data_IF_507755439394
#
_entry.id   IF_507755439394
#
_cell.length_a   1.000
_cell.length_b   1.000
_cell.length_c   1.000
_cell.angle_alpha   90.00
_cell.angle_beta   90.00
_cell.angle_gamma   90.00
#
_symmetry.space_group_name_H-M   'P 1'
#
loop_
_entity.id
_entity.type
_entity.pdbx_description
1 polymer ?
#
# COMPACT_ATOMS: atom_id res chain seq x y z
N UNK A 1 20.17 -0.54 9.19
CA UNK A 1 20.94 -0.65 10.12
C UNK A 1 21.85 -0.77 8.25
N UNK A 2 20.75 -2.14 7.86
CA UNK A 2 21.55 -2.51 6.44
C UNK A 2 21.42 -1.87 5.22
N UNK A 3 20.27 -1.39 4.70
CA UNK A 3 19.92 0.16 3.53
C UNK A 3 21.19 0.85 3.50
N UNK A 4 21.68 1.42 5.41
CA UNK A 4 22.78 2.55 5.67
C UNK A 4 24.36 1.91 5.40
N UNK A 5 24.35 0.80 5.63
CA UNK A 5 25.72 0.41 5.23
C UNK A 5 26.12 0.03 3.54
N UNK A 6 25.14 -0.13 3.46
CA UNK A 6 24.98 -0.86 1.50
C UNK A 6 25.29 0.68 0.83
N UNK A 7 24.61 1.80 1.24
CA UNK A 7 24.77 3.00 0.50
C UNK A 7 26.39 3.68 0.96
N UNK A 8 26.82 3.47 2.20
CA UNK A 8 28.67 3.70 2.65
C UNK A 8 28.89 2.73 1.91
N UNK A 9 29.09 2.04 1.43
CA UNK A 9 30.04 1.00 0.41
C UNK A 9 29.57 1.10 -0.75
N UNK A 10 28.67 2.09 -1.50
CA UNK A 10 28.75 2.26 -3.01
C UNK A 10 27.47 1.75 -3.90
N UNK A 11 26.99 0.69 -3.07
CA UNK A 11 25.33 -0.22 -3.17
C UNK A 11 24.04 1.20 -3.10
N UNK A 12 22.95 0.80 -3.68
CA UNK A 12 21.74 1.27 -3.80
C UNK A 12 21.98 3.00 -4.39
N UNK A 13 22.83 3.52 -5.42
CA UNK A 13 22.93 4.25 -5.92
C UNK A 13 21.60 5.00 -6.84
N UNK A 14 21.29 3.82 -7.17
CA UNK A 14 19.92 4.01 -7.76
C UNK A 14 18.98 4.45 -7.23
N UNK A 15 18.23 4.40 -5.89
CA UNK A 15 17.63 4.54 -5.12
C UNK A 15 17.71 5.99 -4.49
N UNK A 16 16.31 6.53 -4.44
CA UNK A 16 15.98 7.76 -4.52
C UNK A 16 16.19 8.24 -3.17
N UNK A 17 16.81 9.73 -2.85
CA UNK A 17 16.98 10.18 -1.44
C UNK A 17 16.03 11.23 -1.76
N UNK A 18 15.28 11.24 -0.55
CA UNK A 18 14.18 12.52 -0.37
C UNK A 18 14.38 12.92 1.20
N UNK A 19 13.95 13.55 1.51
CA UNK A 19 13.56 14.25 2.70
C UNK A 19 11.94 13.47 3.20
N UNK A 20 11.39 13.32 1.86
CA UNK A 20 9.72 12.65 1.81
C UNK A 20 9.99 11.06 1.96
N UNK A 21 9.99 10.19 2.94
CA UNK A 21 9.98 9.04 2.36
C UNK A 21 8.94 8.16 2.09
N UNK A 22 8.00 8.27 1.84
CA UNK A 22 6.34 7.84 1.61
C UNK A 22 6.67 6.43 1.10
N UNK A 23 7.78 6.16 -0.24
CA UNK A 23 7.81 4.95 -0.75
C UNK A 23 9.47 4.57 -1.32
N UNK A 24 9.78 3.23 -1.33
CA UNK A 24 10.70 2.90 -1.51
C UNK A 24 10.98 3.03 -3.07
N UNK A 25 11.58 4.22 -3.27
CA UNK A 25 11.37 4.20 -4.89
C UNK A 25 13.17 4.22 -5.23
N UNK A 26 13.11 3.84 -6.61
CA UNK A 26 14.47 3.63 -7.41
C UNK A 26 14.38 3.72 -8.67
N UNK A 27 15.60 4.86 -9.35
CA UNK A 27 15.90 5.50 -10.42
C UNK A 27 15.90 4.10 -11.48
N UNK A 28 15.10 4.29 -12.70
CA UNK A 28 15.19 3.11 -14.01
C UNK A 28 15.20 3.80 -14.76
N UNK A 29 15.70 3.28 -16.54
CA UNK A 29 15.95 3.59 -17.83
C UNK A 29 14.96 2.55 -18.38
N UNK A 30 14.20 3.35 -18.56
CA UNK A 30 12.39 2.99 -19.61
C UNK A 30 12.66 3.09 -21.06
N UNK A 31 12.50 2.20 -21.87
CA UNK A 31 12.59 2.51 -23.19
C UNK A 31 11.08 2.70 -23.44
N UNK A 32 10.91 4.21 -24.17
CA UNK A 32 9.22 4.26 -24.05
C UNK A 32 9.49 4.87 -25.67
N UNK A 33 8.02 5.17 -26.19
CA UNK A 33 8.03 5.19 -27.31
C UNK A 33 6.68 6.83 -27.10
N UNK A 34 7.85 8.05 -28.25
CA UNK A 34 7.56 8.96 -28.63
C UNK A 34 7.59 8.99 -30.03
N UNK A 35 6.32 9.57 -30.85
CA UNK A 35 5.74 9.78 -31.54
C UNK A 35 6.28 8.98 -33.18
N UNK A 36 6.56 7.64 -32.69
CA UNK A 36 6.55 6.34 -33.55
C UNK A 36 8.27 6.70 -33.16
N UNK A 37 9.25 7.15 -32.36
CA UNK A 37 10.76 6.81 -31.98
C UNK A 37 10.58 6.30 -30.87
N UNK A 38 11.35 5.11 -30.41
CA UNK A 38 11.88 4.69 -29.02
C UNK A 38 12.99 5.62 -28.80
N UNK A 39 12.39 6.38 -26.91
CA UNK A 39 13.24 7.15 -26.61
C UNK A 39 13.50 6.62 -25.08
N UNK A 40 14.87 6.59 -24.59
CA UNK A 40 15.47 6.29 -23.77
C UNK A 40 14.81 6.90 -22.33
N UNK A 41 14.34 7.41 -20.95
CA UNK A 41 13.70 8.12 -20.01
C UNK A 41 13.52 7.64 -18.76
N UNK A 42 14.46 8.63 -18.02
CA UNK A 42 14.87 8.46 -16.47
C UNK A 42 13.19 8.26 -15.95
N UNK A 43 12.80 6.81 -15.06
CA UNK A 43 11.71 6.43 -14.59
C UNK A 43 12.10 6.68 -12.76
N UNK A 44 11.11 7.05 -12.40
CA UNK A 44 10.99 6.63 -10.74
C UNK A 44 10.06 5.21 -10.75
N UNK A 45 10.64 3.89 -10.13
CA UNK A 45 9.67 2.76 -9.80
C UNK A 45 9.85 2.57 -8.32
N UNK A 46 8.71 2.63 -8.06
CA UNK A 46 8.46 2.75 -6.29
C UNK A 46 7.64 1.41 -5.56
N UNK A 47 7.70 1.15 -4.67
CA UNK A 47 6.95 0.21 -3.80
C UNK A 47 6.74 1.02 -3.00
N UNK A 48 5.91 0.39 -2.31
CA UNK A 48 4.78 0.57 -0.91
C UNK A 48 4.59 -0.28 -0.25
N UNK A 49 4.56 -1.02 1.15
CA UNK A 49 3.82 -2.06 1.78
C UNK A 49 3.29 -1.16 3.05
N UNK A 50 2.02 -1.66 3.33
CA UNK A 50 1.60 -1.46 4.59
C UNK A 50 1.07 -2.66 5.49
N UNK A 51 0.79 -2.52 6.77
CA UNK A 51 0.01 -3.48 7.56
C UNK A 51 -0.74 -2.96 8.28
N UNK A 52 -2.05 -3.51 8.12
CA UNK A 52 -3.18 -3.25 9.05
C UNK A 52 -3.97 -4.20 9.71
N UNK A 53 -3.16 -4.76 10.73
CA UNK A 53 -3.52 -5.83 11.30
C UNK A 53 -4.65 -5.95 12.18
N UNK A 54 -4.51 -4.96 12.87
CA UNK A 54 -5.77 -4.84 14.18
C UNK A 54 -6.65 -4.39 13.65
N UNK A 55 -6.73 -3.42 13.16
CA UNK A 55 -7.87 -2.68 12.39
C UNK A 55 -8.86 -3.67 11.20
N UNK A 56 -7.98 -4.58 10.66
CA UNK A 56 -8.75 -5.56 10.31
C UNK A 56 -9.23 -6.54 10.64
N UNK A 57 -9.12 -6.65 12.18
CA UNK A 57 -9.39 -7.66 12.83
C UNK A 57 -10.94 -7.48 13.13
N UNK A 58 -10.92 -6.21 13.97
CA UNK A 58 -12.19 -5.37 14.46
C UNK A 58 -13.31 -4.91 13.33
N UNK A 59 -12.73 -4.54 12.05
CA UNK A 59 -13.88 -3.78 11.29
C UNK A 59 -13.16 -4.55 9.84
N UNK A 60 -13.07 -6.14 9.31
CA UNK A 60 -12.73 -5.96 8.22
C UNK A 60 -12.30 -5.46 7.14
N UNK A 61 -13.83 -4.76 6.55
CA UNK A 61 -13.60 -4.14 5.63
C UNK A 61 -13.41 -3.48 5.22
N UNK A 62 -13.38 -2.30 6.37
CA UNK A 62 -12.60 -0.90 6.33
C UNK A 62 -11.07 -0.65 6.73
N UNK A 63 -10.73 -2.11 7.15
CA UNK A 63 -9.53 -2.34 7.79
C UNK A 63 -8.36 -2.73 6.63
N UNK A 64 -9.43 -3.81 5.98
CA UNK A 64 -8.85 -4.24 4.78
C UNK A 64 -8.10 -2.97 3.52
N UNK A 65 -9.62 -2.25 3.45
CA UNK A 65 -9.39 -1.36 2.69
C UNK A 65 -8.66 -0.02 2.81
N UNK A 66 -8.53 0.35 4.16
CA UNK A 66 -7.05 1.01 4.42
C UNK A 66 -5.94 0.77 4.38
N UNK A 67 -5.33 -0.93 4.68
CA UNK A 67 -4.56 -1.15 3.98
C UNK A 67 -4.17 -1.02 2.73
N UNK A 68 -4.66 -1.40 1.96
CA UNK A 68 -4.70 -1.41 0.40
C UNK A 68 -4.85 0.50 0.02
N UNK A 69 -4.88 1.36 0.45
CA UNK A 69 -5.91 2.78 0.53
C UNK A 69 -4.08 3.19 0.51
N UNK A 70 -3.64 2.68 2.04
CA UNK A 70 -2.37 3.37 2.54
C UNK A 70 -1.20 3.27 1.14
N UNK A 71 -1.06 2.10 1.30
CA UNK A 71 0.10 1.53 0.54
C UNK A 71 -0.32 2.32 -1.20
N UNK A 72 -1.73 2.40 -1.91
CA UNK A 72 -1.68 2.88 -3.02
C UNK A 72 -1.55 4.88 -2.87
N UNK A 73 -1.97 5.70 -1.96
CA UNK A 73 -1.87 7.04 -1.47
C UNK A 73 -0.07 7.38 -1.45
N UNK A 74 0.41 6.43 -1.12
CA UNK A 74 1.89 7.37 -0.64
C UNK A 74 2.29 7.13 -2.09
N UNK A 75 2.61 6.43 -2.93
CA UNK A 75 3.77 6.67 -4.26
C UNK A 75 2.70 7.70 -5.03
N UNK A 76 1.23 7.41 -4.78
CA UNK A 76 0.35 9.17 -5.79
C UNK A 76 0.96 9.99 -5.06
N UNK A 77 1.40 10.40 -3.82
CA UNK A 77 2.17 11.66 -3.81
C UNK A 77 3.01 11.84 -4.28
N UNK A 78 4.21 10.89 -4.93
CA UNK A 78 4.89 11.07 -6.06
C UNK A 78 4.23 11.30 -7.42
N UNK A 79 2.93 11.23 -7.70
CA UNK A 79 2.62 11.69 -8.63
C UNK A 79 3.07 10.17 -9.34
N UNK A 80 3.04 8.81 -9.25
CA UNK A 80 3.28 8.20 -9.61
C UNK A 80 1.74 7.29 -10.03
N UNK A 81 2.16 6.57 -11.50
CA UNK A 81 0.70 5.58 -11.55
C UNK A 81 1.09 4.56 -10.85
N UNK A 82 -0.29 3.51 -10.43
CA UNK A 82 -0.50 2.25 -9.64
C UNK A 82 -0.66 1.44 -10.92
N UNK A 83 0.29 0.35 -11.01
CA UNK A 83 0.26 -0.50 -11.98
C UNK A 83 -0.31 -2.17 -11.22
N UNK A 84 0.01 -2.15 -10.13
CA UNK A 84 -0.27 -3.33 -9.19
C UNK A 84 -0.06 -3.27 -8.05
N UNK A 85 -1.27 -3.69 -7.46
CA UNK A 85 -1.49 -4.49 -6.14
C UNK A 85 -0.94 -5.69 -5.70
N UNK A 86 -0.56 -6.18 -4.84
CA UNK A 86 -0.14 -7.25 -3.98
C UNK A 86 -1.12 -7.68 -2.20
N UNK A 87 -1.60 -8.63 -2.30
CA UNK A 87 -2.15 -9.13 -0.94
C UNK A 87 -1.10 -9.94 -0.34
N UNK A 88 -1.16 -10.14 0.99
CA UNK A 88 -0.45 -10.90 1.93
C UNK A 88 -1.07 -10.88 3.42
N UNK A 89 -1.91 -12.20 3.47
CA UNK A 89 -2.82 -12.25 4.96
C UNK A 89 -2.07 -13.51 5.82
N UNK A 90 -2.09 -13.26 6.72
CA UNK A 90 -2.12 -14.65 7.93
C UNK A 90 -3.42 -14.67 8.58
N UNK A 91 -4.07 -15.70 8.77
CA UNK A 91 -5.47 -15.87 9.59
C UNK A 91 -5.59 -17.12 9.86
N UNK A 92 -6.28 -17.58 11.16
CA UNK A 92 -6.88 -19.14 11.53
C UNK A 92 -7.98 -19.92 10.38
N UNK A 93 -8.06 -20.43 10.53
CA UNK A 93 -8.91 -21.32 8.81
C UNK A 93 -10.35 -20.62 9.07
N UNK A 94 -10.74 -20.12 7.92
CA UNK A 94 -12.22 -19.39 7.62
C UNK A 94 -13.51 -20.37 7.76
N UNK A 95 -12.42 -22.01 7.93
CA UNK A 95 -13.78 -23.01 8.46
C UNK A 95 -13.72 -23.23 9.93
N UNK A 96 -13.42 -22.64 10.48
CA UNK A 96 -13.46 -22.49 12.02
C UNK A 96 -14.93 -22.48 12.48
N UNK A 97 -15.64 -23.58 13.40
CA UNK A 97 -16.92 -23.33 14.21
C UNK A 97 -17.05 -22.08 14.98
N UNK A 98 -18.21 -21.31 14.68
CA UNK A 98 -17.96 -20.05 15.19
C UNK A 98 -18.60 -20.27 16.88
N UNK A 99 -18.51 -21.65 17.65
CA UNK A 99 -18.20 -21.83 18.94
C UNK A 99 -16.93 -21.59 19.19
N UNK A 100 -16.00 -21.90 18.59
CA UNK A 100 -14.54 -22.11 18.80
C UNK A 100 -14.14 -20.76 18.64
N UNK A 101 -15.18 -19.38 18.38
CA UNK A 101 -14.55 -18.10 18.26
C UNK A 101 -14.31 -17.39 19.07
N UNK A 102 -12.88 -16.60 19.45
CA UNK A 102 -12.39 -15.99 21.17
C UNK A 102 -13.34 -15.28 21.45
N UNK A 103 -13.29 -15.04 23.34
CA UNK A 103 -13.86 -14.23 23.41
C UNK A 103 -13.60 -12.99 23.01
N UNK A 104 -14.94 -11.94 22.80
CA UNK A 104 -14.56 -10.65 22.29
C UNK A 104 -13.72 -10.21 20.65
N UNK A 105 -13.87 -11.42 20.02
CA UNK A 105 -13.58 -11.37 18.77
C UNK A 105 -14.84 -11.83 17.56
N UNK A 106 -14.73 -11.66 16.29
CA UNK A 106 -15.29 -11.74 14.72
C UNK A 106 -14.90 -13.41 14.59
N UNK A 107 -15.89 -14.01 14.43
CA UNK A 107 -15.52 -15.26 13.49
C UNK A 107 -14.33 -14.98 12.47
N UNK A 108 -13.34 -16.07 12.19
CA UNK A 108 -12.76 -16.08 11.17
C UNK A 108 -13.16 -16.13 9.95
N UNK A 109 -13.89 -16.84 9.54
CA UNK A 109 -14.86 -16.84 8.85
C UNK A 109 -15.23 -15.30 8.06
N UNK A 110 -16.34 -14.62 8.84
CA UNK A 110 -16.23 -13.32 8.97
C UNK A 110 -15.18 -11.87 8.72
N UNK A 111 -13.90 -12.11 9.31
CA UNK A 111 -12.76 -11.50 9.27
C UNK A 111 -12.47 -11.66 8.00
N UNK A 112 -12.09 -13.09 7.17
CA UNK A 112 -11.48 -13.29 6.28
C UNK A 112 -12.12 -12.90 4.81
N UNK A 113 -13.55 -12.82 5.21
CA UNK A 113 -14.78 -12.48 3.90
C UNK A 113 -14.78 -11.14 3.75
N UNK A 114 -14.91 -10.40 4.74
CA UNK A 114 -15.05 -8.85 5.01
C UNK A 114 -13.49 -8.13 4.37
N UNK A 115 -12.54 -8.79 5.09
CA UNK A 115 -11.01 -8.24 4.97
C UNK A 115 -10.75 -8.61 3.01
N UNK A 116 -11.47 -9.33 2.50
CA UNK A 116 -11.61 -9.87 1.02
C UNK A 116 -11.98 -8.62 0.21
N UNK A 117 -13.73 -8.61 0.94
CA UNK A 117 -14.48 -7.72 0.44
C UNK A 117 -13.82 -6.28 0.11
N UNK A 118 -13.19 -5.85 1.35
CA UNK A 118 -12.83 -4.40 1.55
C UNK A 118 -11.18 -4.36 0.43
N UNK A 119 -10.98 -5.24 0.87
CA UNK A 119 -9.25 -5.00 -0.02
C UNK A 119 -9.75 -4.48 -1.71
N UNK A 120 -10.50 -5.50 -2.31
CA UNK A 120 -10.86 -5.53 -3.75
C UNK A 120 -11.76 -4.56 -3.71
N UNK A 121 -12.53 -4.17 -2.90
CA UNK A 121 -13.64 -2.94 -3.36
C UNK A 121 -12.81 -1.10 -3.57
N UNK A 122 -11.35 -1.64 -2.57
CA UNK A 122 -10.62 0.10 -2.95
C UNK A 122 -9.78 -0.12 -4.18
N UNK A 123 -9.17 -1.46 -3.94
CA UNK A 123 -8.57 -1.22 -5.65
C UNK A 123 -9.42 -0.73 -6.73
N UNK A 124 -10.88 -1.97 -6.57
CA UNK A 124 -11.97 -1.90 -7.92
C UNK A 124 -11.78 -0.36 -8.65
N UNK A 125 -12.58 0.63 -7.46
CA UNK A 125 -12.97 1.67 -7.22
C UNK A 125 -11.58 2.99 -8.09
N UNK A 126 -10.58 2.33 -8.30
CA UNK A 126 -10.12 3.23 -8.95
C UNK A 126 -9.02 3.04 -9.98
N UNK A 127 -9.23 1.54 -10.25
CA UNK A 127 -8.93 0.43 -11.30
C UNK A 127 -7.74 -0.38 -11.30
N UNK A 128 -7.61 -0.27 -9.84
CA UNK A 128 -6.17 -1.28 -9.77
C UNK A 128 -6.20 -2.37 -9.30
N UNK A 129 -5.36 -3.33 -10.21
CA UNK A 129 -6.04 -4.84 -10.20
C UNK A 129 -5.10 -5.19 -9.03
N UNK A 130 -5.06 -6.17 -8.02
CA UNK A 130 -4.80 -7.12 -6.96
C UNK A 130 -4.29 -8.22 -7.85
N UNK A 131 -2.87 -8.31 -8.25
CA UNK A 131 -2.46 -9.45 -9.11
C UNK A 131 -1.90 -10.45 -8.14
N UNK A 132 -1.70 -10.60 -7.24
CA UNK A 132 -1.03 -11.72 -6.29
C UNK A 132 -1.66 -11.18 -4.97
N UNK A 133 -2.62 -12.67 -4.80
CA UNK A 133 -2.68 -12.78 -3.26
C UNK A 133 -2.13 -13.92 -2.77
N UNK A 134 -1.92 -14.05 -1.54
CA UNK A 134 -1.23 -15.01 -0.95
C UNK A 134 -2.16 -15.17 0.50
N UNK A 135 -2.65 -16.32 1.08
CA UNK A 135 -3.24 -16.26 2.25
C UNK A 135 -2.45 -17.50 2.83
N UNK A 136 -2.00 -17.28 3.88
CA UNK A 136 -1.33 -18.32 4.93
C UNK A 136 -2.96 -18.77 6.03
N UNK A 137 -3.04 -19.81 6.40
CA UNK A 137 -4.17 -20.29 7.44
C UNK A 137 -3.28 -20.98 8.14
N UNK A 138 -2.81 -20.30 9.25
CA UNK A 138 -2.14 -20.99 10.65
C UNK A 138 -2.87 -20.90 12.09
N UNK A 139 -3.22 -21.71 13.05
CA UNK A 139 -4.06 -21.21 14.35
C UNK A 139 -3.13 -20.10 15.03
N UNK A 140 -1.74 -20.33 15.00
CA UNK A 140 -1.22 -18.70 15.55
C UNK A 140 -1.37 -17.56 14.94
N UNK A 141 -2.37 -17.56 13.73
CA UNK A 141 -3.07 -16.25 13.12
C UNK A 141 -4.57 -16.22 14.31
N UNK A 142 -5.10 -16.94 15.18
CA UNK A 142 -6.17 -16.87 15.62
C UNK A 142 -6.34 -15.33 16.39
N UNK A 143 -5.58 -15.41 17.26
CA UNK A 143 -5.52 -14.59 17.88
C UNK A 143 -4.75 -13.05 17.21
N UNK A 144 -4.43 -12.94 16.59
CA UNK A 144 -4.02 -11.33 15.55
C UNK A 144 -3.83 -12.15 14.37
N UNK A 145 -4.74 -11.38 13.34
CA UNK A 145 -4.70 -11.45 12.13
C UNK A 145 -3.14 -11.10 11.27
N UNK A 146 -2.58 -11.11 10.23
CA UNK A 146 -1.86 -10.42 9.40
C UNK A 146 -2.41 -10.22 8.46
N UNK A 147 -2.62 -8.46 8.56
CA UNK A 147 -2.73 -7.86 6.52
C UNK A 147 -1.91 -7.47 6.36
N UNK A 148 -1.53 -7.54 4.77
CA UNK A 148 -0.35 -6.71 4.18
C UNK A 148 -0.43 -6.24 2.70
N UNK A 149 -1.01 -4.79 2.40
CA UNK A 149 -1.02 -4.93 1.09
C UNK A 149 0.36 -4.35 0.53
N UNK A 150 0.55 -4.45 -0.48
CA UNK A 150 2.16 -3.87 -1.17
C UNK A 150 1.17 -3.09 -2.29
N UNK A 151 2.03 -2.46 -2.93
CA UNK A 151 1.87 -1.94 -4.84
C UNK A 151 3.11 -1.64 -5.01
N UNK A 152 2.91 -1.81 -6.54
CA UNK A 152 4.23 -1.56 -7.32
C UNK A 152 3.34 -0.38 -8.61
N UNK A 153 4.54 1.07 -8.36
CA UNK A 153 3.88 2.01 -9.04
C UNK A 153 5.20 2.75 -9.88
N UNK A 154 4.57 3.49 -10.77
CA UNK A 154 6.35 4.31 -11.52
C UNK A 154 5.91 5.35 -12.43
N UNK A 155 6.41 6.28 -12.58
CA UNK A 155 5.96 7.37 -13.29
C UNK A 155 7.19 8.30 -13.80
N UNK A 156 7.43 8.81 -14.69
CA UNK A 156 9.05 10.18 -15.16
C UNK A 156 9.41 10.67 -14.03
N UNK A 157 10.62 10.57 -13.75
CA UNK A 157 11.26 10.80 -12.49
C UNK A 157 10.92 12.67 -12.68
N UNK A 158 10.68 13.18 -14.23
CA UNK A 158 10.49 14.91 -14.40
C UNK A 158 9.20 15.21 -13.93
N UNK A 159 8.56 14.10 -13.54
CA UNK A 159 6.91 14.20 -12.66
C UNK A 159 7.50 14.51 -11.35
N UNK A 160 7.68 13.58 -10.71
CA UNK A 160 7.92 14.42 -9.26
C UNK A 160 8.76 15.43 -8.42
N UNK A 161 7.30 15.58 -7.94
CA UNK A 161 7.77 17.04 -6.94
C UNK A 161 8.43 16.72 -5.31
N UNK A 162 9.56 17.21 -5.16
CA UNK A 162 9.79 17.26 -3.82
C UNK A 162 10.09 18.87 -3.23
N UNK A 163 9.30 19.61 -3.14
CA UNK A 163 9.47 20.51 -2.67
C UNK A 163 9.46 21.17 -1.28
N UNK A 164 9.45 22.45 -0.81
CA UNK A 164 9.50 22.36 0.64
C UNK A 164 8.38 23.89 0.13
N UNK A 165 6.93 24.09 1.50
CA UNK A 165 6.61 24.98 1.47
C UNK A 165 7.68 26.65 2.38
N UNK A 166 7.51 27.28 1.46
CA UNK A 166 8.11 28.70 1.70
C UNK A 166 6.69 29.52 2.95
N UNK A 167 7.78 30.39 3.58
CA UNK A 167 6.82 31.00 4.63
C UNK A 167 5.76 32.34 3.30
N UNK A 168 5.13 32.06 3.59
CA UNK A 168 3.49 33.33 2.76
C UNK A 168 3.10 32.14 2.07
N UNK A 169 3.32 30.43 1.80
CA UNK A 169 2.37 29.81 0.93
C UNK A 169 1.35 29.82 1.93
N UNK A 170 -0.24 29.52 0.55
CA UNK A 170 -1.39 29.38 1.07
C UNK A 170 -1.83 27.60 1.34
N UNK A 171 -2.12 27.12 2.16
CA UNK A 171 -2.71 25.99 2.16
C UNK A 171 -4.25 25.85 1.67
N UNK A 172 -4.69 25.20 0.89
CA UNK A 172 -6.18 25.12 0.58
C UNK A 172 -6.75 23.62 0.78
N UNK A 173 -7.85 23.69 1.78
CA UNK A 173 -8.37 22.30 1.78
C UNK A 173 -9.52 22.56 0.61
N UNK A 174 -9.49 21.33 0.07
CA UNK A 174 -10.78 21.18 -0.78
C UNK A 174 -11.58 20.01 -0.60
N UNK A 175 -12.27 20.00 -0.44
CA UNK A 175 -13.14 18.45 0.18
C UNK A 175 -14.53 18.52 0.90
N UNK A 176 -15.45 17.67 1.00
CA UNK A 176 -16.70 17.45 1.47
C UNK A 176 -16.43 17.73 3.59
N UNK A 177 -17.73 17.19 3.88
CA UNK A 177 -17.85 16.86 5.43
C UNK A 177 -16.81 15.67 5.85
N UNK A 178 -16.11 14.93 6.75
CA UNK A 178 -15.42 14.04 6.66
C UNK A 178 -16.16 13.36 8.23
N UNK A 179 -16.67 12.07 8.22
CA UNK A 179 -17.73 11.69 9.26
C UNK A 179 -16.62 11.28 10.29
N UNK A 180 -16.84 9.34 10.95
CA UNK A 180 -15.67 8.85 11.92
C UNK A 180 -14.83 8.06 11.20
N UNK A 181 -14.15 8.65 10.00
CA UNK A 181 -13.79 7.59 9.12
C UNK A 181 -12.17 7.63 9.61
N UNK A 182 -11.95 6.50 10.05
CA UNK A 182 -10.53 6.15 10.02
C UNK A 182 -10.68 6.18 11.34
N UNK A 183 -11.59 5.77 12.21
CA UNK A 183 -11.52 5.20 13.45
C UNK A 183 -11.25 3.81 13.40
N UNK A 184 -11.23 2.67 12.35
CA UNK A 184 -11.31 1.59 12.23
C UNK A 184 -9.44 1.89 11.55
N UNK A 185 -8.89 2.71 11.41
CA UNK A 185 -7.46 2.77 10.62
C UNK A 185 -6.46 2.61 12.17
#
# INVERSE_FOLDING_TARGET
ISAREMRKNGFLNDLEVSEEINACSVYIDVDIEKNGKKVMEKWLLMFKNETHNHPTEIEPFGGASTCIGGAIRDPLSGRSYIYQAIRVTGSASPLEKLEDTLPGKLSQRKITTGAAHGYSSYGNQIGVATSHVTEIYHPGYKAKRMEVGAVVAATPASNVRRESPNPGDKIILLGGKTGRDGCGG
#
